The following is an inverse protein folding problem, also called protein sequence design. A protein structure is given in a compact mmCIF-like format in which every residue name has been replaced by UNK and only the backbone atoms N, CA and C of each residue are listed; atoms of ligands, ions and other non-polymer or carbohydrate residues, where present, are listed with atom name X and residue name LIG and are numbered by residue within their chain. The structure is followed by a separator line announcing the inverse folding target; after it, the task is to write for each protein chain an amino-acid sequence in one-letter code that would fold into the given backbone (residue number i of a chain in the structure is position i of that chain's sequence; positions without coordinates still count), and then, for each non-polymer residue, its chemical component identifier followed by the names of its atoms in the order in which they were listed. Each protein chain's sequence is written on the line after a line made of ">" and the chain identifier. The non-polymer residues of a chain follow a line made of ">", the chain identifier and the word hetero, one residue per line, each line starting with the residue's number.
data_IF_840354587811
#
_entry.id   IF_840354587811
#
_cell.length_a   1.000
_cell.length_b   1.000
_cell.length_c   1.000
_cell.angle_alpha   90.00
_cell.angle_beta   90.00
_cell.angle_gamma   90.00
#
_symmetry.space_group_name_H-M   'P 1'
#
loop_
_entity.id
_entity.type
_entity.pdbx_description
1 polymer ?
#
# COMPACT_ATOMS: atom_id res chain seq x y z
N UNK A 1 -44.48 23.94 20.20
CA UNK A 1 -43.27 22.89 19.61
C UNK A 1 -41.80 23.80 19.24
N UNK A 2 -42.06 25.16 19.56
CA UNK A 2 -40.67 25.51 18.80
C UNK A 2 -39.75 26.34 19.95
N UNK A 3 -40.57 26.17 21.17
CA UNK A 3 -39.62 26.98 22.38
C UNK A 3 -38.66 25.60 23.09
N UNK A 4 -39.30 24.29 23.46
CA UNK A 4 -38.53 23.72 23.99
C UNK A 4 -37.28 23.00 23.01
N UNK A 5 -37.52 23.06 21.85
CA UNK A 5 -36.67 22.72 21.19
C UNK A 5 -35.81 23.60 20.53
N UNK A 6 -36.02 25.15 20.80
CA UNK A 6 -34.80 26.24 21.06
C UNK A 6 -33.95 26.17 21.93
N UNK A 7 -34.33 26.03 23.26
CA UNK A 7 -33.36 25.72 24.34
C UNK A 7 -32.43 24.41 24.22
N UNK A 8 -32.95 22.99 23.96
CA UNK A 8 -32.78 21.81 23.97
C UNK A 8 -31.38 21.76 22.58
N UNK A 9 -31.74 22.24 21.59
CA UNK A 9 -30.99 22.37 20.52
C UNK A 9 -29.44 23.16 20.46
N UNK A 10 -28.95 24.21 21.35
CA UNK A 10 -28.02 24.47 21.87
C UNK A 10 -27.26 23.89 22.68
N UNK A 11 -27.68 23.14 23.67
CA UNK A 11 -27.00 22.23 24.39
C UNK A 11 -26.82 20.93 23.85
N UNK A 12 -27.66 20.40 23.02
CA UNK A 12 -26.86 19.18 22.23
C UNK A 12 -26.17 19.60 21.28
N UNK A 13 -25.67 20.72 20.29
CA UNK A 13 -24.76 20.75 19.49
C UNK A 13 -23.59 21.62 20.33
N UNK A 14 -23.32 22.41 21.38
CA UNK A 14 -22.52 22.25 22.68
C UNK A 14 -22.13 20.92 22.97
N UNK A 15 -22.57 20.36 23.25
CA UNK A 15 -22.51 18.80 23.87
C UNK A 15 -21.65 17.82 22.29
N UNK A 16 -22.01 17.84 21.33
CA UNK A 16 -21.50 17.75 20.49
C UNK A 16 -20.18 18.41 19.81
N UNK A 17 -20.30 19.10 19.76
CA UNK A 17 -19.08 20.10 19.32
C UNK A 17 -17.91 19.35 20.65
N UNK A 18 -18.34 19.94 22.05
CA UNK A 18 -17.16 19.39 22.83
C UNK A 18 -16.72 18.36 22.81
N UNK A 19 -17.42 17.15 22.27
CA UNK A 19 -17.15 16.04 21.95
C UNK A 19 -16.18 15.91 20.53
N UNK A 20 -16.27 17.17 19.67
CA UNK A 20 -15.85 16.61 18.57
C UNK A 20 -14.60 17.33 18.74
N UNK A 21 -14.32 18.37 19.28
CA UNK A 21 -13.43 19.37 20.12
C UNK A 21 -11.97 18.07 20.78
N UNK A 22 -12.58 17.34 21.92
CA UNK A 22 -11.96 16.59 22.71
C UNK A 22 -11.40 15.12 21.74
N UNK A 23 -12.12 15.04 20.58
CA UNK A 23 -11.21 13.85 19.74
C UNK A 23 -10.27 14.67 19.13
N UNK A 24 -10.43 15.76 18.15
CA UNK A 24 -9.65 16.74 17.94
C UNK A 24 -8.53 16.89 18.50
N UNK A 25 -8.61 17.39 19.60
CA UNK A 25 -7.58 17.84 20.62
C UNK A 25 -6.58 16.09 20.73
N UNK A 26 -7.25 15.14 20.86
CA UNK A 26 -6.23 13.93 21.00
C UNK A 26 -5.67 13.82 20.02
N UNK A 27 -6.41 13.42 18.65
CA UNK A 27 -5.77 13.42 17.24
C UNK A 27 -4.71 14.02 17.41
N UNK A 28 -4.55 15.64 17.69
CA UNK A 28 -3.66 16.38 17.09
C UNK A 28 -2.35 16.31 17.98
N UNK A 29 -2.49 15.78 19.25
CA UNK A 29 -1.56 15.82 20.33
C UNK A 29 -0.43 14.97 20.08
N UNK A 30 0.52 15.19 20.63
CA UNK A 30 1.92 14.08 19.80
C UNK A 30 1.66 13.02 20.85
N UNK A 31 2.58 11.85 19.81
CA UNK A 31 2.28 10.31 21.24
C UNK A 31 2.35 10.73 22.71
N UNK A 32 1.82 10.43 23.22
CA UNK A 32 2.61 10.14 24.59
C UNK A 32 0.87 8.54 24.87
N UNK A 33 1.24 8.22 26.21
CA UNK A 33 0.59 6.86 26.73
C UNK A 33 -1.18 7.25 27.01
N UNK A 34 -1.59 8.15 27.13
CA UNK A 34 -3.16 8.54 27.16
C UNK A 34 -3.54 8.61 25.94
N UNK A 35 -2.89 8.85 24.54
CA UNK A 35 -3.12 9.02 23.21
C UNK A 35 -3.12 7.38 22.63
N UNK A 36 -2.30 7.15 23.40
CA UNK A 36 -2.33 5.77 23.23
C UNK A 36 -3.13 4.44 23.68
N UNK A 37 -3.68 4.73 24.83
CA UNK A 37 -4.83 4.35 24.80
C UNK A 37 -5.88 4.36 24.65
N UNK A 38 -6.49 5.45 23.95
CA UNK A 38 -7.50 5.74 23.05
C UNK A 38 -7.60 6.11 21.99
N UNK A 39 -6.52 5.57 21.20
CA UNK A 39 -5.84 5.85 19.90
C UNK A 39 -7.21 5.43 18.79
N UNK A 40 -7.66 3.91 19.41
CA UNK A 40 -8.71 3.45 18.23
C UNK A 40 -9.88 4.21 17.82
N UNK A 41 -10.35 4.31 19.30
CA UNK A 41 -11.20 5.40 19.72
C UNK A 41 -11.55 6.46 18.71
N UNK A 42 -10.49 7.54 19.04
CA UNK A 42 -9.75 8.73 18.09
C UNK A 42 -9.67 8.84 16.63
N UNK A 43 -9.33 7.25 15.97
CA UNK A 43 -8.91 7.16 14.65
C UNK A 43 -9.73 6.87 13.82
N UNK A 44 -11.35 5.95 14.42
CA UNK A 44 -12.47 5.70 14.08
C UNK A 44 -13.62 6.86 14.17
N UNK A 45 -13.36 7.47 15.33
CA UNK A 45 -14.29 8.78 14.80
C UNK A 45 -13.15 10.45 13.77
N UNK A 46 -12.45 9.99 13.69
CA UNK A 46 -11.62 11.01 12.76
C UNK A 46 -10.86 10.80 11.44
N UNK A 47 -10.91 9.73 11.64
CA UNK A 47 -10.29 9.24 10.19
C UNK A 47 -11.39 9.45 8.74
N UNK A 48 -12.46 8.72 8.90
CA UNK A 48 -13.48 8.74 7.75
C UNK A 48 -13.38 10.10 7.14
N UNK A 49 -13.38 10.84 7.87
CA UNK A 49 -14.10 12.61 7.07
C UNK A 49 -12.51 13.71 7.32
N UNK A 50 -11.33 13.36 8.23
CA UNK A 50 -10.67 14.51 8.95
C UNK A 50 -9.29 13.45 8.52
N UNK A 51 -9.17 12.73 7.89
CA UNK A 51 -7.30 12.25 7.09
C UNK A 51 -6.89 13.17 6.46
N UNK A 52 -5.87 13.87 6.70
CA UNK A 52 -5.62 14.35 6.01
C UNK A 52 -3.67 14.40 6.21
N UNK A 53 -3.43 13.70 4.96
CA UNK A 53 -2.15 13.30 4.47
C UNK A 53 -1.44 14.59 3.83
N UNK A 54 -0.29 15.66 4.82
CA UNK A 54 0.22 16.70 4.41
C UNK A 54 1.59 16.65 3.72
N UNK A 55 1.12 15.48 3.00
CA UNK A 55 2.40 14.68 1.85
C UNK A 55 2.23 15.76 1.17
N UNK A 56 1.68 16.39 0.68
CA UNK A 56 1.51 17.59 -0.74
C UNK A 56 2.18 18.57 -0.36
N UNK A 57 2.57 19.00 0.96
CA UNK A 57 3.30 20.43 0.99
C UNK A 57 4.94 19.27 1.83
N UNK A 58 4.92 18.37 2.13
CA UNK A 58 5.96 17.80 2.64
C UNK A 58 7.55 18.21 2.16
N UNK A 59 8.48 18.53 2.43
CA UNK A 59 9.71 18.90 1.82
C UNK A 59 9.88 17.89 0.65
N UNK A 60 10.10 16.43 1.20
CA UNK A 60 10.03 14.99 0.44
C UNK A 60 8.80 14.56 -0.37
N UNK A 61 8.41 15.18 -1.31
CA UNK A 61 6.92 14.52 -1.44
C UNK A 61 7.52 13.03 -1.88
N UNK A 62 6.29 12.09 -1.24
CA UNK A 62 6.30 10.79 -2.09
C UNK A 62 6.41 10.78 -3.69
N UNK A 63 7.02 11.49 -4.56
CA UNK A 63 6.73 11.29 -6.15
C UNK A 63 7.43 10.17 -6.06
N UNK A 64 6.82 8.78 -6.38
CA UNK A 64 7.37 7.23 -6.71
C UNK A 64 6.78 6.51 -7.35
N UNK A 65 7.04 6.22 -8.41
CA UNK A 65 6.27 5.36 -9.50
C UNK A 65 6.61 3.97 -9.16
N UNK A 66 5.67 2.87 -8.87
CA UNK A 66 5.70 1.68 -8.80
C UNK A 66 5.62 1.06 -10.51
N UNK A 67 6.46 0.14 -11.13
CA UNK A 67 5.49 -0.55 -11.79
C UNK A 67 6.53 -2.09 -11.81
N UNK A 68 5.41 -2.85 -12.09
CA UNK A 68 5.29 -4.32 -11.64
C UNK A 68 5.99 -5.08 -13.20
N UNK A 69 6.79 -6.03 -12.79
CA UNK A 69 7.57 -6.81 -14.19
C UNK A 69 7.19 -8.20 -13.80
N UNK A 70 6.89 -9.02 -14.72
CA UNK A 70 6.46 -10.17 -14.22
C UNK A 70 7.99 -11.72 -15.61
N UNK A 71 8.61 -12.48 -14.86
CA UNK A 71 9.18 -13.17 -15.38
C UNK A 71 8.61 -14.58 -15.39
N UNK A 72 8.21 -15.63 -16.58
CA UNK A 72 7.36 -16.77 -16.18
C UNK A 72 8.36 -17.82 -16.32
N UNK A 73 8.60 -19.11 -16.30
CA UNK A 73 9.09 -20.37 -16.30
C UNK A 73 8.57 -21.51 -16.39
N UNK A 74 8.46 -22.34 -17.30
CA UNK A 74 8.02 -23.42 -17.59
C UNK A 74 8.39 -24.33 -18.67
N UNK A 75 7.76 -25.27 -18.96
CA UNK A 75 7.90 -25.90 -20.63
C UNK A 75 7.29 -25.84 -21.45
N UNK A 76 7.45 -25.97 -23.07
CA UNK A 76 7.14 -25.05 -24.19
C UNK A 76 6.20 -26.61 -24.57
N UNK A 77 5.46 -26.18 -25.67
CA UNK A 77 4.61 -27.58 -26.23
C UNK A 77 5.91 -28.99 -26.60
N UNK A 78 7.17 -28.73 -26.82
CA UNK A 78 8.18 -30.04 -26.72
C UNK A 78 8.40 -30.45 -25.82
N UNK A 79 8.02 -30.03 -24.86
CA UNK A 79 8.69 -30.25 -22.98
C UNK A 79 10.19 -29.50 -22.82
N UNK A 80 10.58 -28.68 -23.64
CA UNK A 80 11.80 -27.58 -23.29
C UNK A 80 11.27 -27.07 -22.49
N UNK A 81 12.27 -26.45 -20.87
CA UNK A 81 12.44 -25.62 -20.54
C UNK A 81 12.71 -24.01 -20.56
N UNK A 82 11.99 -23.33 -20.65
CA UNK A 82 12.21 -21.89 -21.31
C UNK A 82 11.74 -20.99 -19.74
N UNK A 83 12.64 -20.00 -20.00
CA UNK A 83 12.32 -18.57 -19.37
C UNK A 83 11.67 -17.73 -20.34
N UNK A 84 11.03 -16.76 -19.86
CA UNK A 84 10.45 -15.77 -20.27
C UNK A 84 11.20 -14.44 -19.89
N UNK A 85 11.66 -13.58 -21.06
CA UNK A 85 11.78 -12.50 -20.60
C UNK A 85 10.66 -11.54 -19.69
N UNK A 86 11.55 -10.29 -19.01
CA UNK A 86 10.82 -9.54 -18.08
C UNK A 86 9.66 -8.68 -18.73
N UNK A 87 8.05 -8.82 -19.14
CA UNK A 87 7.07 -8.03 -19.08
C UNK A 87 6.41 -6.99 -18.20
N UNK A 88 6.81 -5.71 -18.11
CA UNK A 88 5.79 -4.55 -17.39
C UNK A 88 4.44 -5.00 -17.83
N UNK A 89 3.66 -5.46 -16.40
CA UNK A 89 2.01 -5.66 -16.46
C UNK A 89 1.08 -4.32 -15.97
N UNK A 90 2.60 -3.40 -15.73
CA UNK A 90 1.65 -2.34 -15.08
C UNK A 90 0.84 -0.98 -15.87
N UNK A 91 2.02 -0.76 -16.57
CA UNK A 91 1.91 0.38 -18.06
C UNK A 91 0.76 0.02 -18.90
N UNK A 92 0.15 -1.42 -19.59
CA UNK A 92 -1.22 -0.90 -19.79
C UNK A 92 -2.14 -1.26 -19.14
N UNK A 93 -2.25 -1.61 -17.65
CA UNK A 93 -3.43 -0.94 -16.64
C UNK A 93 -3.16 0.60 -16.52
N UNK A 94 -2.55 1.13 -16.59
CA UNK A 94 -2.48 2.43 -16.31
C UNK A 94 -2.82 3.11 -17.74
N UNK A 95 -2.54 2.88 -18.80
CA UNK A 95 -3.29 3.38 -19.82
C UNK A 95 -4.48 3.35 -19.93
N UNK A 96 -4.65 2.43 -19.70
CA UNK A 96 -6.53 2.09 -19.43
C UNK A 96 -7.16 2.67 -18.69
N UNK A 97 -6.90 2.69 -17.62
CA UNK A 97 -7.22 3.68 -16.29
C UNK A 97 -7.35 5.34 -16.95
N UNK A 98 -6.15 5.92 -17.69
CA UNK A 98 -6.16 7.10 -18.03
C UNK A 98 -7.06 7.23 -19.60
N UNK A 99 -7.11 5.94 -20.04
CA UNK A 99 -7.77 6.44 -21.57
C UNK A 99 -9.77 6.52 -21.00
N UNK A 100 -9.96 5.62 -20.28
CA UNK A 100 -10.94 5.36 -19.38
C UNK A 100 -11.77 5.64 -18.08
N UNK A 101 -11.21 6.81 -17.79
CA UNK A 101 -10.97 7.23 -16.35
C UNK A 101 -12.65 7.22 -15.65
N UNK A 102 -13.89 7.49 -16.69
CA UNK A 102 -14.89 7.14 -15.58
C UNK A 102 -15.63 5.73 -15.94
N UNK A 103 -14.76 4.70 -15.86
CA UNK A 103 -15.40 3.41 -15.94
C UNK A 103 -14.62 2.10 -14.95
N UNK A 104 -15.16 1.53 -15.09
CA UNK A 104 -14.47 0.14 -13.89
C UNK A 104 -12.60 -0.32 -14.66
N UNK A 105 -12.35 0.07 -15.33
CA UNK A 105 -11.04 0.24 -15.74
C UNK A 105 -9.70 0.28 -14.61
N UNK A 106 -10.11 1.43 -13.23
CA UNK A 106 -9.32 1.74 -12.32
C UNK A 106 -8.98 0.42 -11.21
N UNK A 107 -10.09 -0.79 -11.69
CA UNK A 107 -10.09 -1.43 -10.69
C UNK A 107 -9.18 -2.72 -11.32
N UNK A 108 -8.80 -3.16 -12.36
CA UNK A 108 -7.67 -3.65 -13.11
C UNK A 108 -6.55 -3.74 -12.03
N UNK A 109 -6.04 -2.66 -12.29
CA UNK A 109 -4.42 -2.52 -11.00
C UNK A 109 -4.64 -2.79 -10.26
N UNK A 110 -6.02 -2.76 -9.34
CA UNK A 110 -5.70 -2.85 -7.95
C UNK A 110 -5.21 -4.04 -7.17
N UNK A 111 -5.31 -4.82 -7.37
CA UNK A 111 -5.02 -6.23 -7.47
C UNK A 111 -3.04 -6.14 -7.10
N UNK A 112 -1.95 -5.34 -8.21
CA UNK A 112 -0.72 -5.06 -8.21
C UNK A 112 -0.79 -4.19 -7.40
N UNK A 113 -1.42 -3.19 -7.24
CA UNK A 113 -1.64 -1.86 -5.59
C UNK A 113 -1.56 -2.73 -4.87
N UNK A 114 -2.65 -3.69 -4.18
CA UNK A 114 -2.28 -4.01 -3.00
C UNK A 114 -1.88 -4.97 -2.86
N UNK A 115 -0.68 -5.32 -3.46
CA UNK A 115 0.47 -6.77 -3.21
C UNK A 115 1.12 -5.77 -2.96
N UNK A 116 1.51 -4.28 -3.46
CA UNK A 116 2.55 -3.72 -3.38
C UNK A 116 2.68 -2.69 -1.88
N UNK A 117 1.15 -2.23 -1.72
CA UNK A 117 1.02 -1.56 -0.56
C UNK A 117 1.64 -2.63 0.41
N UNK A 118 1.34 -3.85 0.54
CA UNK A 118 1.86 -5.27 1.54
C UNK A 118 3.23 -5.09 1.54
N UNK A 119 3.94 -4.84 0.65
CA UNK A 119 5.28 -4.89 0.55
C UNK A 119 6.01 -4.12 1.25
N UNK A 120 5.29 -2.46 0.91
CA UNK A 120 5.72 -1.34 0.67
C UNK A 120 5.28 -0.40 1.90
N UNK A 121 4.41 -0.59 2.52
CA UNK A 121 3.78 -0.18 3.77
C UNK A 121 4.98 0.40 4.89
N UNK A 122 5.32 1.73 4.81
CA UNK A 122 5.71 1.78 6.14
C UNK A 122 5.44 1.57 7.30
N UNK A 123 6.30 1.66 8.21
CA UNK A 123 5.46 1.29 9.53
C UNK A 123 5.20 2.24 10.24
N UNK A 124 4.13 2.62 10.97
CA UNK A 124 3.88 4.09 12.03
C UNK A 124 4.59 4.23 12.85
N UNK A 125 4.51 5.59 13.05
CA UNK A 125 5.25 6.50 14.26
C UNK A 125 5.32 5.55 15.39
N UNK A 126 4.24 4.84 16.01
CA UNK A 126 4.34 4.51 16.90
C UNK A 126 5.37 2.85 16.62
N UNK A 127 5.32 2.06 16.11
CA UNK A 127 5.69 0.90 15.76
C UNK A 127 7.52 1.41 15.35
N UNK A 128 7.73 2.39 13.85
CA UNK A 128 8.92 2.82 14.45
C UNK A 128 10.05 3.26 15.22
N UNK A 129 8.98 3.85 16.32
CA UNK A 129 10.25 3.93 17.81
C UNK A 129 9.82 2.75 18.34
N UNK A 130 8.97 2.23 18.21
CA UNK A 130 9.18 0.63 19.20
C UNK A 130 10.34 -0.43 18.73
N UNK A 131 10.83 0.08 17.21
CA UNK A 131 11.72 -0.49 16.80
C UNK A 131 13.03 0.20 16.75
N UNK A 132 13.07 1.45 17.06
CA UNK A 132 14.41 2.29 16.77
C UNK A 132 15.12 2.34 18.92
N UNK A 133 13.96 1.68 19.62
CA UNK A 133 14.53 1.90 20.67
C UNK A 133 15.65 0.05 21.41
N UNK A 134 16.25 0.46 22.21
CA UNK A 134 17.08 -1.08 22.15
C UNK A 134 16.37 -1.79 22.98
N UNK A 135 16.35 -2.90 23.42
CA UNK A 135 15.67 -4.11 23.79
C UNK A 135 15.75 -4.23 25.44
N UNK A 136 15.30 -3.12 26.31
CA UNK A 136 15.44 -3.28 27.81
C UNK A 136 14.82 -4.45 28.48
N UNK A 137 13.55 -5.23 28.28
CA UNK A 137 12.96 -5.59 29.53
C UNK A 137 12.39 -6.65 28.33
N UNK A 138 11.71 -8.25 28.82
CA UNK A 138 11.02 -8.95 28.34
C UNK A 138 9.54 -8.48 28.02
N UNK A 139 8.86 -7.28 28.40
CA UNK A 139 7.99 -7.14 27.80
C UNK A 139 8.30 -6.27 26.16
N UNK A 140 9.23 -5.54 26.43
CA UNK A 140 9.83 -4.77 25.28
C UNK A 140 10.06 -5.83 23.91
N UNK A 141 10.80 -6.66 24.71
CA UNK A 141 11.25 -7.52 23.30
C UNK A 141 9.82 -8.65 22.95
N UNK A 142 9.07 -8.89 23.73
CA UNK A 142 7.79 -9.34 23.27
C UNK A 142 6.77 -8.38 22.39
N UNK A 143 6.79 -7.51 22.73
CA UNK A 143 6.12 -6.24 21.92
C UNK A 143 6.93 -6.15 20.57
N UNK A 144 8.40 -5.83 20.44
CA UNK A 144 9.20 -5.81 18.75
C UNK A 144 8.65 -7.33 18.69
N UNK A 145 8.59 -8.00 19.05
CA UNK A 145 8.52 -9.20 18.07
C UNK A 145 7.28 -9.90 17.57
N UNK A 146 6.54 -9.20 18.16
CA UNK A 146 5.21 -8.87 17.49
C UNK A 146 5.00 -8.18 16.16
N UNK A 147 5.89 -7.03 16.42
CA UNK A 147 5.59 -5.70 15.42
C UNK A 147 6.38 -6.40 14.40
N UNK A 148 7.44 -6.91 14.37
CA UNK A 148 8.29 -7.64 12.98
C UNK A 148 7.22 -8.83 13.04
N UNK A 149 6.76 -9.79 13.94
CA UNK A 149 5.75 -10.89 13.18
C UNK A 149 4.78 -10.25 12.34
N UNK A 150 3.71 -9.30 12.71
CA UNK A 150 3.31 -8.38 12.03
C UNK A 150 3.50 -7.80 10.42
N UNK A 151 4.86 -7.22 10.55
CA UNK A 151 5.32 -7.04 9.02
C UNK A 151 5.30 -7.79 8.28
N UNK A 152 6.49 -9.44 8.93
CA UNK A 152 6.44 -10.43 8.15
C UNK A 152 5.16 -10.76 7.71
N UNK A 153 4.06 -11.05 8.22
CA UNK A 153 2.74 -11.41 7.57
C UNK A 153 2.37 -10.89 6.69
N UNK A 154 2.30 -9.46 6.89
CA UNK A 154 1.66 -8.37 5.87
C UNK A 154 3.07 -8.50 4.35
N UNK A 155 4.39 -8.40 4.46
CA UNK A 155 5.16 -8.85 3.39
C UNK A 155 4.69 -10.29 3.12
N UNK A 156 4.62 -11.84 3.68
CA UNK A 156 4.42 -12.73 3.13
C UNK A 156 3.10 -12.75 2.15
N UNK A 157 1.99 -11.47 2.40
CA UNK A 157 0.47 -11.51 2.39
C UNK A 157 0.98 -11.06 0.92
N UNK A 158 1.57 -9.59 0.96
CA UNK A 158 1.91 -8.50 -0.60
C UNK A 158 2.82 -9.86 -1.63
N UNK A 159 3.22 -10.67 -1.21
CA UNK A 159 4.46 -11.34 -2.18
C UNK A 159 3.08 -12.40 -2.67
N UNK A 160 2.60 -13.13 -1.86
CA UNK A 160 1.70 -13.91 -2.37
C UNK A 160 0.47 -13.13 -3.54
N UNK A 161 0.07 -12.42 -2.86
CA UNK A 161 -0.65 -11.24 -4.11
C UNK A 161 -0.15 -10.73 -5.18
N UNK A 162 0.91 -10.51 -4.74
CA UNK A 162 1.90 -10.26 -6.41
C UNK A 162 2.32 -11.68 -7.48
N UNK A 163 2.75 -12.42 -6.82
CA UNK A 163 2.54 -13.88 -7.28
C UNK A 163 1.34 -14.31 -7.81
N UNK A 164 0.32 -14.08 -7.70
CA UNK A 164 -1.39 -14.47 -8.08
C UNK A 164 -1.11 -13.60 -8.96
N UNK A 165 -0.72 -12.22 -9.33
CA UNK A 165 -1.01 -11.18 -10.32
C UNK A 165 0.22 -12.16 -11.52
N UNK A 166 1.22 -12.53 -11.23
CA UNK A 166 2.07 -13.08 -11.90
C UNK A 166 1.60 -14.08 -12.81
N UNK A 167 1.33 -15.33 -12.14
CA UNK A 167 0.84 -16.16 -12.45
C UNK A 167 -0.71 -16.20 -13.39
N UNK A 168 -1.51 -15.36 -13.24
CA UNK A 168 -2.62 -14.72 -14.47
C UNK A 168 -2.05 -14.04 -15.48
N UNK A 169 -0.83 -12.99 -15.14
CA UNK A 169 -0.43 -12.53 -16.38
C UNK A 169 0.31 -13.50 -17.06
N UNK A 170 1.44 -14.61 -16.77
CA UNK A 170 1.62 -15.62 -17.50
C UNK A 170 1.41 -16.16 -18.67
N UNK A 171 -0.04 -16.83 -17.55
CA UNK A 171 -1.43 -17.31 -18.43
C UNK A 171 -1.94 -16.39 -19.52
N UNK A 172 -2.47 -15.45 -19.32
CA UNK A 172 -2.61 -14.80 -20.79
C UNK A 172 -1.24 -14.07 -22.01
N UNK A 173 -0.19 -13.89 -21.41
CA UNK A 173 0.80 -13.78 -21.96
C UNK A 173 1.44 -14.81 -22.80
N UNK A 174 1.47 -16.04 -22.36
CA UNK A 174 2.34 -17.20 -23.08
C UNK A 174 0.93 -18.62 -22.86
N UNK A 175 -0.25 -18.59 -23.50
CA UNK A 175 -0.65 -19.98 -23.48
C UNK A 175 -0.37 -20.83 -23.90
N UNK A 176 0.88 -21.21 -24.79
CA UNK A 176 1.32 -22.30 -25.18
C UNK A 176 2.37 -22.83 -23.79
N UNK A 177 2.78 -21.81 -22.71
CA UNK A 177 3.77 -22.47 -21.67
C UNK A 177 3.11 -23.11 -21.15
N UNK A 178 3.55 -24.12 -20.46
CA UNK A 178 2.99 -24.74 -19.24
C UNK A 178 3.76 -24.22 -18.34
N UNK A 179 3.73 -23.17 -17.63
CA UNK A 179 4.11 -21.96 -16.75
C UNK A 179 3.95 -23.00 -15.43
N UNK A 180 5.46 -22.98 -14.85
CA UNK A 180 5.68 -23.91 -13.34
C UNK A 180 5.93 -22.80 -12.24
N UNK A 181 6.84 -21.41 -12.51
CA UNK A 181 6.62 -20.55 -11.75
C UNK A 181 6.99 -19.61 -12.10
N UNK A 182 7.03 -18.11 -11.74
CA UNK A 182 6.73 -17.01 -11.92
C UNK A 182 7.41 -16.17 -10.61
N UNK A 183 7.94 -15.19 -11.54
CA UNK A 183 8.89 -13.94 -10.58
C UNK A 183 8.09 -12.46 -10.28
N UNK A 184 8.26 -11.90 -10.05
CA UNK A 184 7.88 -10.59 -9.74
C UNK A 184 9.61 -9.35 -9.61
N UNK A 185 9.16 -8.63 -9.92
CA UNK A 185 10.52 -7.33 -9.72
C UNK A 185 9.37 -6.17 -9.57
N UNK A 186 9.88 -5.35 -9.19
CA UNK A 186 9.15 -3.87 -8.53
C UNK A 186 10.42 -3.07 -9.02
N UNK A 187 9.34 -1.89 -9.72
CA UNK A 187 10.95 -0.98 -10.15
C UNK A 187 9.77 0.25 -9.72
N UNK A 188 10.90 1.50 -8.47
CA UNK A 188 10.43 1.93 -8.07
C UNK A 188 11.21 3.26 -8.46
N UNK A 189 10.51 4.30 -9.71
CA UNK A 189 11.14 4.97 -10.24
C UNK A 189 10.75 6.65 -9.57
N UNK A 190 11.60 7.48 -8.93
CA UNK A 190 11.46 8.67 -7.82
C UNK A 190 10.98 10.01 -9.09
N UNK A 191 10.35 10.44 -9.26
CA UNK A 191 10.12 11.35 -9.99
C UNK A 191 11.21 12.30 -9.74
N UNK A 192 11.86 13.31 -10.99
CA UNK A 192 13.09 14.20 -10.72
C UNK A 192 12.73 15.23 -9.55
N UNK A 193 13.63 16.06 -9.19
CA UNK A 193 13.35 17.19 -8.75
C UNK A 193 12.59 18.35 -9.45
N UNK A 194 11.90 18.88 -8.18
CA UNK A 194 10.62 19.74 -8.63
C UNK A 194 11.23 20.86 -10.21
N UNK A 195 12.92 21.32 -9.56
CA UNK A 195 13.40 21.89 -10.72
C UNK A 195 14.08 21.57 -12.08
N UNK A 196 13.73 20.66 -11.90
CA UNK A 196 13.76 19.68 -13.30
C UNK A 196 12.52 19.12 -13.85
N UNK A 197 11.45 19.33 -13.10
CA UNK A 197 9.75 18.63 -14.05
C UNK A 197 9.44 18.88 -15.50
N UNK A 198 10.77 19.88 -16.28
CA UNK A 198 10.42 20.18 -17.53
C UNK A 198 11.18 19.27 -18.49
N UNK A 199 12.29 18.36 -17.73
CA UNK A 199 13.42 17.94 -18.22
C UNK A 199 13.10 16.80 -19.10
N UNK A 200 12.57 16.45 -19.85
CA UNK A 200 12.14 15.10 -20.54
C UNK A 200 13.37 13.85 -20.40
N UNK A 201 14.53 14.30 -20.05
CA UNK A 201 15.49 13.47 -19.75
C UNK A 201 16.26 13.36 -18.69
N UNK A 202 15.73 14.05 -17.78
CA UNK A 202 15.83 13.95 -16.61
C UNK A 202 15.65 12.13 -16.05
N UNK A 203 16.64 11.62 -15.80
CA UNK A 203 16.41 10.45 -15.29
C UNK A 203 16.06 10.34 -13.81
N UNK A 204 14.72 9.92 -13.36
CA UNK A 204 14.37 9.54 -12.39
C UNK A 204 14.88 8.34 -11.72
N UNK A 205 15.60 8.83 -10.20
CA UNK A 205 16.37 7.34 -9.91
C UNK A 205 15.50 6.29 -10.07
N UNK A 206 15.95 4.67 -10.20
CA UNK A 206 15.14 3.93 -10.91
C UNK A 206 16.15 2.92 -9.66
N UNK A 207 14.76 2.67 -8.19
CA UNK A 207 15.70 1.15 -7.89
C UNK A 207 14.60 0.07 -7.94
N UNK A 208 15.27 -0.76 -7.63
CA UNK A 208 14.47 -2.01 -8.42
C UNK A 208 14.62 -3.48 -7.01
N UNK A 209 13.55 -4.12 -6.82
CA UNK A 209 13.14 -4.75 -5.55
C UNK A 209 12.83 -6.20 -6.30
N UNK A 210 13.43 -7.59 -6.28
CA UNK A 210 13.09 -8.78 -6.80
C UNK A 210 12.74 -9.29 -5.98
N UNK A 211 11.54 -9.92 -6.15
CA UNK A 211 10.97 -11.40 -5.01
C UNK A 211 11.66 -12.62 -5.84
N UNK A 212 11.79 -13.55 -5.01
CA UNK A 212 11.99 -15.10 -5.47
C UNK A 212 11.03 -15.81 -6.25
N UNK A 213 11.61 -16.44 -6.82
CA UNK A 213 10.62 -17.25 -7.64
C UNK A 213 9.40 -17.99 -6.84
N UNK A 214 8.12 -17.87 -7.44
CA UNK A 214 6.92 -18.47 -6.92
C UNK A 214 6.49 -19.16 -7.82
N UNK A 215 6.05 -21.05 -7.12
CA UNK A 215 5.19 -21.38 -7.82
C UNK A 215 4.08 -20.84 -8.51
N UNK A 216 3.31 -21.26 -9.34
CA UNK A 216 2.49 -21.04 -10.48
C UNK A 216 0.89 -21.32 -9.16
N UNK A 217 0.14 -20.20 -9.33
CA UNK A 217 -1.19 -20.54 -8.55
C UNK A 217 -2.03 -20.36 -9.85
N UNK A 218 -3.13 -21.89 -9.94
CA UNK A 218 -4.21 -21.31 -10.79
C UNK A 218 -5.38 -19.92 -10.90
N UNK A 219 -5.04 -19.38 -11.22
CA UNK A 219 -6.32 -17.82 -10.58
C UNK A 219 -7.30 -18.09 -11.72
N UNK A 220 -8.20 -18.60 -11.47
CA UNK A 220 -9.45 -19.08 -11.83
C UNK A 220 -10.60 -17.69 -11.99
N UNK A 221 -10.59 -16.99 -13.29
CA UNK A 221 -11.81 -16.05 -13.13
C UNK A 221 -12.88 -16.25 -12.93
N UNK A 222 -13.53 -15.83 -11.48
CA UNK A 222 -14.63 -15.68 -11.20
C UNK A 222 -15.25 -14.96 -11.78
#
# INVERSE_FOLDING_TARGET
>A
MGQALQKVLPAVLLFGLGIHFAFTLAFLTPINPVKVSVLGAVNRYMQPFFYQRWTLFAPDVEAKTRHVFVACRGEDAAGVSREEPWVNVTSPLLDLKQRYRLTPADRLERAQVAGLSQLTASDDEITTRLLEKPEDTDAYRQAVAAAEGQRQQRKQQGRRLLGRVASAACTSLYPQLRTREVRVRMATIKAPAFSQRMNADAPGDTTWMELSWQPMEAVEAR
#
